data_IF_160866363323
#
_entry.id   IF_160866363323
#
_cell.length_a   1.000
_cell.length_b   1.000
_cell.length_c   1.000
_cell.angle_alpha   90.00
_cell.angle_beta   90.00
_cell.angle_gamma   90.00
#
_symmetry.space_group_name_H-M   'P 1'
#
loop_
_entity.id
_entity.type
_entity.pdbx_description
1 polymer ?
#
# COMPACT_ATOMS: atom_id res chain seq x y z
N UNK A 1 25.73 -35.81 12.60
CA UNK A 1 24.40 -36.37 12.23
C UNK A 1 24.25 -37.67 13.44
N UNK A 2 23.45 -37.35 14.20
CA UNK A 2 22.56 -38.50 15.19
C UNK A 2 21.08 -37.40 15.57
N UNK A 3 19.79 -38.44 15.11
CA UNK A 3 18.51 -37.20 15.68
C UNK A 3 18.09 -37.12 16.51
N UNK A 4 17.50 -36.13 17.02
CA UNK A 4 16.65 -35.59 17.81
C UNK A 4 15.24 -36.71 18.42
N UNK A 5 16.23 -37.07 19.54
CA UNK A 5 15.17 -38.25 20.31
C UNK A 5 14.64 -37.87 21.51
N UNK A 6 13.33 -37.84 20.63
CA UNK A 6 12.04 -38.49 22.03
C UNK A 6 11.33 -36.64 22.62
N UNK A 7 10.22 -36.75 22.22
CA UNK A 7 9.09 -36.20 22.95
C UNK A 7 9.38 -37.04 24.48
N UNK A 8 9.82 -35.77 25.67
CA UNK A 8 9.06 -36.34 26.77
C UNK A 8 7.78 -36.64 27.05
N UNK A 9 7.02 -38.05 27.22
CA UNK A 9 6.07 -38.22 26.94
C UNK A 9 6.04 -38.26 28.90
N UNK A 10 5.77 -37.13 29.32
CA UNK A 10 5.39 -37.25 30.57
C UNK A 10 4.49 -38.05 31.11
N UNK A 11 4.69 -39.28 32.31
CA UNK A 11 3.96 -39.86 32.76
C UNK A 11 2.81 -39.45 33.34
N UNK A 12 1.12 -39.96 32.67
CA UNK A 12 0.21 -39.31 33.76
C UNK A 12 -0.32 -39.97 34.48
N UNK A 13 0.70 -39.97 36.03
CA UNK A 13 0.50 -40.14 37.30
C UNK A 13 -0.60 -39.52 37.90
N UNK A 14 -1.56 -39.81 38.20
CA UNK A 14 -2.74 -38.95 39.11
C UNK A 14 -3.29 -38.22 38.45
N UNK A 15 -4.98 -38.33 38.50
CA UNK A 15 -5.62 -36.93 38.68
C UNK A 15 -5.81 -36.48 39.52
N UNK A 16 -4.59 -35.49 40.02
CA UNK A 16 -4.85 -34.93 41.06
C UNK A 16 -5.74 -33.55 40.78
N UNK A 17 -7.00 -33.29 41.39
CA UNK A 17 -7.81 -32.29 40.92
C UNK A 17 -7.57 -31.11 41.29
N UNK A 18 -6.19 -30.82 41.84
CA UNK A 18 -6.06 -29.66 42.60
C UNK A 18 -4.68 -29.15 41.51
N UNK A 19 -4.43 -30.42 40.72
CA UNK A 19 -2.88 -29.58 39.37
C UNK A 19 -3.89 -29.18 38.57
N UNK A 20 -4.91 -29.99 38.17
CA UNK A 20 -5.93 -29.31 37.04
C UNK A 20 -6.38 -28.09 37.38
N UNK A 21 -7.15 -27.55 38.49
CA UNK A 21 -7.55 -26.54 38.79
C UNK A 21 -6.30 -25.67 39.03
N UNK A 22 -5.39 -25.75 39.25
CA UNK A 22 -4.18 -25.05 39.58
C UNK A 22 -3.04 -24.92 38.18
N UNK A 23 -3.75 -25.73 37.08
CA UNK A 23 -3.20 -25.50 35.72
C UNK A 23 -4.83 -24.79 34.61
N UNK A 24 -5.81 -25.03 35.37
CA UNK A 24 -6.53 -24.23 34.57
C UNK A 24 -6.37 -22.82 35.31
N UNK A 25 -6.46 -22.36 36.42
CA UNK A 25 -6.22 -20.79 37.05
C UNK A 25 -4.58 -19.94 36.32
N UNK A 26 -3.64 -20.71 35.78
CA UNK A 26 -2.54 -20.11 35.36
C UNK A 26 -2.74 -20.09 33.68
N UNK A 27 -3.59 -21.12 32.99
CA UNK A 27 -4.11 -20.71 31.76
C UNK A 27 -5.12 -19.17 31.77
N UNK A 28 -5.94 -19.26 32.69
CA UNK A 28 -6.54 -17.93 32.78
C UNK A 28 -5.87 -17.09 33.39
N UNK A 29 -5.05 -16.97 34.33
CA UNK A 29 -4.02 -16.23 34.25
C UNK A 29 -3.24 -15.27 33.45
N UNK A 30 -2.52 -16.66 32.41
CA UNK A 30 -2.03 -16.17 31.22
C UNK A 30 -2.77 -15.56 30.30
N UNK A 31 -4.06 -15.94 30.46
CA UNK A 31 -5.33 -14.92 28.76
C UNK A 31 -5.20 -13.88 29.76
N UNK A 32 -5.66 -13.68 31.32
CA UNK A 32 -6.02 -12.28 31.51
C UNK A 32 -4.48 -11.28 31.06
N UNK A 33 -3.03 -12.00 31.47
CA UNK A 33 -2.26 -10.96 31.17
C UNK A 33 -1.84 -10.75 29.70
N UNK A 34 -2.43 -11.82 28.67
CA UNK A 34 -2.32 -11.64 27.90
C UNK A 34 -3.65 -10.65 27.09
N UNK A 35 -4.28 -10.63 28.03
CA UNK A 35 -5.48 -9.87 27.41
C UNK A 35 -5.19 -7.99 28.03
N UNK A 36 -4.18 -8.04 28.78
CA UNK A 36 -4.09 -6.38 29.46
C UNK A 36 -2.35 -6.21 28.53
N UNK A 37 -1.67 -7.07 27.87
CA UNK A 37 -0.82 -7.27 27.47
C UNK A 37 -0.94 -6.65 25.46
N UNK A 38 -2.21 -7.11 25.07
CA UNK A 38 -3.14 -6.54 24.01
C UNK A 38 -2.78 -4.90 24.21
N UNK A 39 -2.04 -4.31 23.64
CA UNK A 39 -1.69 -3.17 22.98
C UNK A 39 -3.28 -2.54 22.71
N UNK A 40 -3.82 -1.66 23.60
CA UNK A 40 -5.06 -1.05 23.26
C UNK A 40 -4.89 -0.47 21.61
N UNK A 41 -5.78 -1.22 20.85
CA UNK A 41 -5.82 -1.49 19.15
C UNK A 41 -5.92 0.08 19.09
N UNK A 42 -4.65 0.72 18.69
CA UNK A 42 -4.20 2.10 18.16
C UNK A 42 -5.64 2.13 17.33
N UNK A 43 -6.61 3.32 16.94
CA UNK A 43 -7.08 3.94 16.28
C UNK A 43 -6.34 4.74 14.99
N UNK A 44 -7.46 4.27 14.09
CA UNK A 44 -6.20 5.09 12.83
C UNK A 44 -5.80 6.46 12.78
N UNK A 45 -6.74 7.04 13.51
CA UNK A 45 -6.47 9.20 13.47
C UNK A 45 -4.94 8.79 14.97
N UNK A 46 -4.82 7.87 15.41
CA UNK A 46 -3.60 8.19 16.61
C UNK A 46 -2.43 7.92 15.92
N UNK A 47 -1.48 9.16 16.49
CA UNK A 47 -0.11 9.50 16.12
C UNK A 47 0.50 8.41 15.78
N UNK A 48 0.94 8.39 14.42
CA UNK A 48 1.90 7.28 13.71
C UNK A 48 3.03 7.38 15.06
N UNK A 49 3.85 6.53 15.93
CA UNK A 49 5.05 6.41 16.59
C UNK A 49 6.10 5.70 15.23
N UNK A 50 5.83 5.21 14.07
CA UNK A 50 6.86 4.53 13.28
C UNK A 50 7.84 5.35 12.39
N UNK A 51 7.46 6.68 11.89
CA UNK A 51 8.11 7.44 11.33
C UNK A 51 8.73 8.28 11.96
N UNK A 52 8.57 8.96 13.25
CA UNK A 52 8.82 9.43 14.46
C UNK A 52 10.74 9.92 14.27
N UNK A 53 11.70 8.64 14.09
CA UNK A 53 13.10 8.73 14.47
C UNK A 53 13.66 8.72 12.73
N UNK A 54 12.70 9.46 12.09
CA UNK A 54 12.99 8.85 10.33
C UNK A 54 12.95 9.95 9.85
N UNK A 55 14.68 9.77 9.35
CA UNK A 55 15.45 11.21 8.41
C UNK A 55 14.68 11.55 7.18
N UNK A 56 13.16 11.58 7.10
CA UNK A 56 12.25 12.35 5.96
C UNK A 56 13.18 12.81 4.85
N UNK A 57 14.09 13.69 5.38
CA UNK A 57 14.93 14.39 4.05
C UNK A 57 15.34 13.64 2.90
N UNK A 58 15.77 12.43 3.58
CA UNK A 58 16.74 10.80 2.22
C UNK A 58 15.50 10.91 1.55
N UNK A 59 14.22 10.58 1.45
CA UNK A 59 13.22 10.03 0.52
C UNK A 59 12.73 11.26 -0.77
N UNK A 60 12.41 10.67 -1.64
CA UNK A 60 12.10 11.35 -2.68
C UNK A 60 12.89 12.54 -3.12
N UNK A 61 14.42 11.87 -3.31
CA UNK A 61 14.99 12.93 -3.76
C UNK A 61 15.16 12.79 -5.51
N UNK A 62 13.88 13.63 -6.20
CA UNK A 62 13.91 13.25 -7.64
C UNK A 62 14.89 14.23 -8.40
N UNK A 63 15.56 15.55 -7.81
CA UNK A 63 16.49 16.17 -8.00
C UNK A 63 17.91 15.20 -8.33
N UNK A 64 17.94 14.45 -7.37
CA UNK A 64 19.47 13.19 -7.58
C UNK A 64 19.06 12.10 -8.04
N UNK A 65 17.46 11.80 -8.55
CA UNK A 65 17.30 10.64 -9.64
C UNK A 65 18.29 9.79 -10.78
N UNK A 66 18.18 9.08 -11.01
CA UNK A 66 18.45 8.46 -12.10
C UNK A 66 17.58 8.72 -13.32
N UNK A 67 18.30 9.12 -14.54
CA UNK A 67 18.03 9.29 -16.15
C UNK A 67 16.44 8.40 -16.20
N UNK A 68 16.54 7.23 -15.63
CA UNK A 68 15.36 6.16 -16.17
C UNK A 68 14.26 6.79 -15.13
N UNK A 69 14.57 7.06 -13.75
CA UNK A 69 13.34 8.23 -13.44
C UNK A 69 12.58 9.21 -13.89
N UNK A 70 13.82 10.23 -14.12
CA UNK A 70 13.46 11.33 -14.95
C UNK A 70 12.60 10.96 -16.10
N UNK A 71 12.76 10.23 -17.36
CA UNK A 71 12.69 10.13 -18.29
C UNK A 71 11.22 9.36 -18.23
N UNK A 72 11.00 8.48 -17.29
CA UNK A 72 9.22 7.54 -16.67
C UNK A 72 9.12 8.52 -16.22
N UNK A 73 8.98 10.24 -15.57
CA UNK A 73 7.75 10.73 -15.59
C UNK A 73 7.89 11.96 -16.58
N UNK A 74 8.58 12.52 -17.16
CA UNK A 74 8.64 12.81 -18.97
C UNK A 74 7.77 12.54 -19.83
N UNK A 75 8.07 11.24 -19.65
CA UNK A 75 6.82 10.45 -20.57
C UNK A 75 5.67 10.37 -20.23
N UNK A 76 5.26 9.96 -18.56
CA UNK A 76 3.74 10.20 -17.86
C UNK A 76 3.45 11.61 -17.78
N UNK A 77 4.20 12.82 -17.82
CA UNK A 77 3.45 13.99 -18.05
C UNK A 77 3.34 14.45 -19.74
N UNK A 78 4.13 13.77 -20.56
CA UNK A 78 3.98 13.87 -22.13
C UNK A 78 2.40 13.18 -22.16
N UNK A 79 2.06 12.33 -22.13
CA UNK A 79 0.87 11.26 -22.43
C UNK A 79 -0.52 11.66 -21.51
N UNK A 80 -0.24 11.43 -20.36
CA UNK A 80 -1.23 11.46 -19.49
C UNK A 80 -2.21 12.62 -19.46
N UNK A 81 -2.84 12.88 -20.42
CA UNK A 81 -4.02 13.73 -20.74
C UNK A 81 -5.62 13.81 -20.91
N UNK A 82 -6.36 14.58 -20.69
CA UNK A 82 -7.96 14.44 -20.53
C UNK A 82 -8.63 13.27 -21.36
N UNK A 83 -8.40 13.38 -22.53
CA UNK A 83 -8.78 12.25 -23.80
C UNK A 83 -7.99 10.65 -23.12
N UNK A 84 -6.89 10.75 -22.89
CA UNK A 84 -6.28 9.22 -22.41
C UNK A 84 -6.68 9.23 -20.96
N UNK A 85 -7.33 9.68 -19.77
CA UNK A 85 -8.08 9.43 -18.85
C UNK A 85 -9.27 9.39 -19.27
N UNK A 86 -10.00 9.68 -19.91
CA UNK A 86 -11.45 9.41 -20.35
C UNK A 86 -11.69 7.98 -20.55
N UNK A 87 -10.63 7.56 -21.33
CA UNK A 87 -10.32 6.89 -22.75
C UNK A 87 -10.34 5.40 -21.33
N UNK A 88 -8.91 5.70 -20.79
CA UNK A 88 -8.90 4.54 -19.57
C UNK A 88 -9.20 3.85 -18.39
N UNK A 89 -10.37 5.37 -18.33
CA UNK A 89 -11.44 4.55 -17.23
C UNK A 89 -12.41 3.82 -17.65
N UNK A 90 -13.17 4.37 -18.96
CA UNK A 90 -14.12 3.87 -20.14
C UNK A 90 -13.51 1.87 -20.32
N UNK A 91 -12.15 2.00 -20.05
CA UNK A 91 -11.79 0.58 -20.56
C UNK A 91 -11.68 0.13 -19.21
N UNK A 92 -11.00 0.44 -18.31
CA UNK A 92 -11.22 0.21 -17.06
C UNK A 92 -12.39 -0.89 -16.41
N UNK A 93 -13.96 0.18 -16.44
CA UNK A 93 -14.87 -0.55 -16.50
C UNK A 93 -15.29 -1.71 -17.27
N UNK A 94 -15.49 -1.73 -18.49
CA UNK A 94 -15.69 -2.34 -19.52
C UNK A 94 -14.76 -3.79 -19.40
N UNK A 95 -14.16 -4.36 -19.10
CA UNK A 95 -13.27 -4.88 -19.16
C UNK A 95 -12.71 -6.11 -17.92
N UNK A 96 -12.97 -7.32 -17.97
CA UNK A 96 -12.59 -7.98 -16.76
C UNK A 96 -10.89 -8.63 -17.47
N UNK A 97 -9.79 -8.30 -16.98
CA UNK A 97 -8.76 -8.79 -17.16
C UNK A 97 -8.13 -10.21 -16.39
N UNK A 98 -8.64 -10.40 -15.27
CA UNK A 98 -8.24 -11.88 -15.20
C UNK A 98 -9.22 -12.22 -13.50
N UNK A 99 -9.37 -13.30 -13.32
CA UNK A 99 -9.97 -14.12 -11.96
C UNK A 99 -8.70 -14.86 -11.27
N UNK A 100 -8.68 -14.12 -10.42
CA UNK A 100 -7.37 -14.51 -9.59
C UNK A 100 -7.63 -14.13 -7.98
N UNK A 101 -6.76 -14.99 -7.04
CA UNK A 101 -6.87 -14.86 -5.39
C UNK A 101 -5.78 -13.53 -5.29
N UNK A 102 -6.46 -12.63 -4.09
CA UNK A 102 -5.00 -11.65 -3.93
C UNK A 102 -4.12 -11.77 -3.69
N UNK A 103 -3.40 -13.47 -3.29
CA UNK A 103 -2.21 -13.22 -3.15
C UNK A 103 -1.59 -14.21 -4.25
N UNK A 104 -2.05 -14.67 -5.27
CA UNK A 104 -1.79 -14.77 -6.43
C UNK A 104 -1.60 -13.68 -7.37
N UNK A 105 -2.12 -12.40 -7.03
CA UNK A 105 -2.24 -11.30 -7.69
C UNK A 105 -1.23 -10.54 -7.04
N UNK A 106 -0.57 -10.87 -5.96
CA UNK A 106 0.77 -10.22 -5.34
C UNK A 106 1.99 -11.43 -5.63
N UNK A 107 1.50 -12.30 -5.80
CA UNK A 107 2.86 -12.95 -6.81
C UNK A 107 3.19 -12.61 -8.29
N UNK A 108 1.95 -12.38 -8.36
CA UNK A 108 1.91 -12.02 -9.94
C UNK A 108 2.73 -10.46 -10.29
N UNK A 109 2.46 -9.75 -9.45
CA UNK A 109 3.01 -8.46 -9.05
C UNK A 109 4.29 -8.22 -8.82
N UNK A 110 4.67 -8.95 -7.93
CA UNK A 110 6.70 -9.53 -7.81
C UNK A 110 7.35 -9.35 -9.07
N UNK A 111 6.69 -9.70 -10.40
CA UNK A 111 7.27 -9.46 -11.29
C UNK A 111 7.63 -8.40 -11.79
N UNK A 112 6.80 -7.43 -11.27
CA UNK A 112 7.46 -5.95 -11.74
C UNK A 112 8.64 -4.77 -11.19
N UNK A 113 9.47 -4.47 -11.55
CA UNK A 113 9.96 -3.49 -11.13
C UNK A 113 9.49 -2.31 -11.77
N UNK A 114 9.28 -1.47 -10.53
CA UNK A 114 8.49 0.17 -10.57
C UNK A 114 9.62 0.94 -10.65
N UNK A 115 9.55 1.58 -12.23
CA UNK A 115 10.58 2.43 -12.79
C UNK A 115 9.79 4.23 -12.70
N UNK A 116 9.24 4.41 -11.90
CA UNK A 116 8.81 5.43 -11.15
C UNK A 116 9.60 5.88 -9.72
N UNK A 117 10.10 4.67 -8.73
CA UNK A 117 10.18 5.20 -7.62
C UNK A 117 12.20 5.35 -7.47
N UNK A 118 12.32 6.47 -7.22
CA UNK A 118 13.62 6.79 -6.67
C UNK A 118 14.12 6.25 -5.65
N UNK A 119 13.36 5.87 -4.86
CA UNK A 119 14.12 5.19 -3.26
C UNK A 119 14.61 3.86 -3.20
N UNK A 120 13.73 2.95 -3.84
CA UNK A 120 14.29 1.35 -3.90
C UNK A 120 13.76 0.86 -4.94
N UNK A 121 14.77 -0.71 -5.20
CA UNK A 121 14.53 -1.85 -5.77
C UNK A 121 13.95 -2.71 -5.49
N UNK A 122 13.56 -2.29 -4.56
CA UNK A 122 12.63 -3.78 -3.95
C UNK A 122 11.68 -4.78 -4.76
N UNK A 123 11.59 -5.91 -4.28
CA UNK A 123 10.47 -6.94 -4.57
C UNK A 123 8.89 -6.22 -4.38
N UNK A 124 8.18 -5.95 -5.22
CA UNK A 124 6.76 -5.60 -4.52
C UNK A 124 6.44 -6.36 -3.94
N UNK A 125 6.70 -7.72 -3.39
CA UNK A 125 6.21 -8.65 -2.36
C UNK A 125 6.65 -8.23 -1.10
N UNK A 126 7.88 -7.59 -0.73
CA UNK A 126 8.49 -7.10 -0.23
C UNK A 126 7.95 -5.54 0.11
N UNK A 127 7.93 -4.33 -0.60
CA UNK A 127 7.10 -3.81 -0.25
C UNK A 127 5.68 -3.61 0.20
N UNK A 128 5.42 -4.50 0.13
CA UNK A 128 3.31 -4.34 0.45
C UNK A 128 3.73 -5.01 1.82
N UNK A 129 4.80 -5.83 2.61
CA UNK A 129 4.75 -6.75 3.25
C UNK A 129 5.51 -5.61 4.67
N UNK A 130 6.58 -4.86 3.96
CA UNK A 130 6.98 -3.25 4.78
C UNK A 130 6.00 -2.74 5.39
N UNK A 131 5.03 -2.41 4.11
CA UNK A 131 3.80 -1.31 4.54
C UNK A 131 3.02 -1.78 5.67
N UNK A 132 2.49 -3.20 5.30
CA UNK A 132 1.38 -3.97 6.28
C UNK A 132 1.95 -4.55 7.70
N UNK A 133 3.55 -4.30 7.90
CA UNK A 133 4.02 -4.69 8.66
C UNK A 133 4.15 -4.17 9.84
N UNK A 134 4.75 -2.49 9.21
CA UNK A 134 4.60 -1.07 9.75
C UNK A 134 3.65 -1.13 10.46
N UNK A 135 2.25 -1.46 9.74
CA UNK A 135 1.24 -0.55 10.39
C UNK A 135 0.96 -1.45 11.39
N UNK A 136 1.15 -3.37 11.47
CA UNK A 136 1.00 -3.91 12.53
C UNK A 136 1.95 -3.78 13.58
N UNK A 137 3.10 -3.55 13.43
CA UNK A 137 4.05 -3.07 14.21
C UNK A 137 3.56 -1.80 15.56
N UNK A 138 3.12 -1.00 14.50
CA UNK A 138 2.41 0.30 15.68
C UNK A 138 1.40 0.01 16.11
N UNK A 139 0.36 -1.13 16.21
CA UNK A 139 -0.46 -1.46 16.50
C UNK A 139 -1.93 -1.33 15.99
N UNK A 140 -1.76 -0.65 14.69
CA UNK A 140 -3.04 -0.20 13.78
C UNK A 140 -3.93 -1.66 14.10
N UNK A 141 -5.26 -0.74 13.42
CA UNK A 141 -6.37 -2.19 13.09
C UNK A 141 -6.18 -3.52 11.83
N UNK A 142 -6.56 -4.75 12.03
CA UNK A 142 -6.28 -5.48 11.01
C UNK A 142 -6.60 -5.56 9.64
N UNK A 143 -7.63 -4.41 9.43
CA UNK A 143 -8.14 -3.98 8.18
C UNK A 143 -6.96 -3.17 7.66
N UNK A 144 -6.23 -1.86 8.20
CA UNK A 144 -5.57 -1.66 7.83
C UNK A 144 -4.11 -1.73 7.70
N UNK A 145 -3.98 -3.27 8.39
CA UNK A 145 -2.76 -3.87 7.86
C UNK A 145 -2.77 -4.57 6.43
N UNK A 146 -4.10 -4.77 6.43
CA UNK A 146 -4.66 -5.49 4.90
C UNK A 146 -4.36 -4.66 3.57
N UNK A 147 -5.04 -3.62 3.92
CA UNK A 147 -4.59 -2.23 3.02
C UNK A 147 -3.41 -1.84 2.78
N UNK A 148 -2.15 -1.93 3.56
CA UNK A 148 -0.77 -1.99 3.53
C UNK A 148 -0.40 -2.91 2.49
N UNK A 149 -1.37 -4.42 2.85
CA UNK A 149 -0.72 -5.30 1.96
C UNK A 149 -1.47 -5.25 0.21
N UNK A 150 -2.23 -4.82 0.09
CA UNK A 150 -3.03 -5.03 -1.21
C UNK A 150 -3.06 -3.16 -1.56
N UNK A 151 -2.35 -2.09 -1.09
CA UNK A 151 -2.64 -0.55 -2.01
C UNK A 151 -2.28 -0.94 -3.09
N UNK A 152 -0.99 -1.77 -3.76
CA UNK A 152 -0.42 -1.48 -5.02
C UNK A 152 -0.77 -2.69 -6.08
N UNK A 153 -1.54 -3.75 -5.56
CA UNK A 153 -2.18 -4.32 -6.34
C UNK A 153 -2.72 -3.54 -7.91
N UNK A 154 -2.86 -2.63 -7.68
CA UNK A 154 -3.68 -1.77 -8.99
C UNK A 154 -2.33 -1.95 -10.10
N UNK A 155 -1.20 -2.17 -9.67
CA UNK A 155 0.17 -1.79 -10.30
C UNK A 155 -0.35 -3.33 -11.53
N UNK A 156 -1.02 -4.15 -11.29
CA UNK A 156 -1.20 -4.95 -12.01
C UNK A 156 -1.62 -4.60 -13.71
N UNK A 157 -2.15 -3.59 -13.32
CA UNK A 157 -2.49 -2.78 -14.77
C UNK A 157 -1.71 -3.24 -16.21
N UNK A 158 -0.57 -3.71 -15.73
CA UNK A 158 0.64 -3.26 -16.04
C UNK A 158 0.78 -4.26 -17.76
N UNK A 159 0.67 -5.64 -16.66
CA UNK A 159 0.22 -7.17 -17.19
C UNK A 159 -1.15 -7.03 -18.33
N UNK A 160 -1.69 -6.10 -18.63
CA UNK A 160 -3.06 -5.99 -19.08
C UNK A 160 -3.15 -5.47 -20.27
N UNK A 161 -3.57 -3.93 -20.39
CA UNK A 161 -3.87 -3.23 -21.62
C UNK A 161 -2.99 -2.17 -21.33
N UNK A 162 -1.91 -2.29 -20.24
CA UNK A 162 -1.11 -0.80 -20.10
C UNK A 162 -0.07 -0.48 -21.26
N UNK A 163 -0.15 0.68 -21.64
CA UNK A 163 0.75 0.75 -22.73
C UNK A 163 2.30 1.78 -22.64
N UNK A 164 2.55 1.22 -21.35
CA UNK A 164 3.86 1.69 -20.15
C UNK A 164 3.76 1.53 -19.22
N UNK A 165 4.60 1.85 -18.26
CA UNK A 165 4.87 1.94 -16.51
C UNK A 165 3.96 3.44 -16.46
N UNK A 166 4.41 4.16 -17.47
CA UNK A 166 3.37 5.59 -17.28
C UNK A 166 2.17 5.54 -16.71
N UNK A 167 1.87 4.80 -17.77
CA UNK A 167 0.24 4.03 -17.91
C UNK A 167 -0.16 4.10 -16.29
N UNK A 168 0.34 3.25 -15.40
CA UNK A 168 0.36 2.45 -13.88
C UNK A 168 1.10 3.03 -13.04
N UNK A 169 2.18 3.79 -12.49
CA UNK A 169 2.45 3.83 -11.20
C UNK A 169 3.12 5.35 -11.31
N UNK A 170 3.67 5.78 -10.46
CA UNK A 170 4.34 7.29 -10.71
C UNK A 170 3.30 8.19 -9.89
N UNK A 171 3.63 9.41 -9.35
CA UNK A 171 2.86 10.40 -8.84
C UNK A 171 2.03 10.53 -9.90
N UNK A 172 0.40 10.55 -9.44
CA UNK A 172 -0.72 11.29 -9.74
C UNK A 172 -0.81 12.87 -9.62
N UNK A 173 -1.71 12.99 -10.55
CA UNK A 173 -1.59 14.73 -10.87
C UNK A 173 -3.61 15.25 -11.78
N UNK A 174 -3.68 15.99 -11.55
CA UNK A 174 -5.50 16.00 -12.13
C UNK A 174 -4.80 16.94 -13.49
N UNK A 175 -5.63 15.72 -14.51
CA UNK A 175 -5.65 16.63 -15.93
C UNK A 175 -6.99 16.98 -16.21
N UNK A 176 -6.76 18.22 -17.26
CA UNK A 176 -7.89 19.22 -17.57
C UNK A 176 -7.66 20.44 -16.53
N UNK A 177 -6.91 20.74 -16.13
CA UNK A 177 -6.87 21.89 -15.34
C UNK A 177 -4.90 22.33 -15.61
N UNK A 178 -4.65 23.15 -15.32
CA UNK A 178 -3.09 23.93 -15.71
C UNK A 178 -2.33 23.07 -14.47
N UNK A 179 -1.45 22.63 -15.36
CA UNK A 179 0.00 22.31 -14.13
C UNK A 179 0.62 22.88 -13.14
N UNK A 180 0.76 22.31 -12.08
CA UNK A 180 1.02 23.01 -10.73
C UNK A 180 2.40 22.81 -11.13
N UNK A 181 3.70 23.73 -10.28
CA UNK A 181 4.86 23.58 -10.12
C UNK A 181 5.23 22.97 -8.96
N UNK A 182 4.26 22.07 -8.21
CA UNK A 182 4.75 21.45 -7.37
C UNK A 182 4.56 19.95 -7.64
N UNK A 183 4.19 19.46 -9.19
CA UNK A 183 4.21 18.41 -9.32
C UNK A 183 5.41 18.24 -9.67
N UNK A 184 5.94 16.87 -9.64
CA UNK A 184 7.30 16.51 -10.28
C UNK A 184 7.66 17.13 -11.18
N UNK A 185 9.44 17.55 -11.42
CA UNK A 185 9.76 18.44 -12.41
C UNK A 185 8.75 19.22 -13.13
N UNK A 186 8.12 19.89 -12.08
CA UNK A 186 7.25 21.70 -12.35
C UNK A 186 6.19 21.46 -13.39
N UNK A 187 5.51 22.25 -13.64
CA UNK A 187 5.06 22.72 -15.20
C UNK A 187 5.37 22.50 -16.11
N UNK A 188 6.74 22.94 -16.30
CA UNK A 188 7.59 23.03 -17.06
C UNK A 188 7.84 21.43 -18.21
N UNK A 189 8.05 20.79 -17.20
CA UNK A 189 7.84 19.37 -18.06
C UNK A 189 6.81 18.63 -18.71
N UNK A 190 5.74 19.40 -18.86
CA UNK A 190 4.64 19.22 -19.47
C UNK A 190 4.72 19.56 -20.94
N UNK A 191 5.52 20.77 -21.26
CA UNK A 191 5.67 21.20 -22.51
C UNK A 191 5.32 20.51 -23.50
N UNK A 192 5.34 19.07 -23.70
CA UNK A 192 5.09 18.28 -24.66
C UNK A 192 3.76 17.68 -24.97
N UNK A 193 2.91 17.95 -23.83
CA UNK A 193 1.33 17.13 -23.38
C UNK A 193 0.86 18.38 -24.54
N UNK A 194 -0.16 17.52 -24.87
CA UNK A 194 -1.21 18.14 -25.74
C UNK A 194 -2.02 18.96 -25.09
N UNK A 195 -2.22 19.17 -23.69
CA UNK A 195 -2.99 19.92 -22.91
C UNK A 195 -2.50 20.96 -21.96
N UNK A 196 -1.28 20.85 -22.25
CA UNK A 196 -0.44 21.78 -21.76
C UNK A 196 -0.79 23.54 -22.92
N UNK A 197 -1.20 24.57 -22.18
CA UNK A 197 -1.59 25.71 -22.38
C UNK A 197 -2.62 25.79 -23.64
N UNK A 198 -3.95 24.70 -23.82
CA UNK A 198 -4.71 24.59 -23.73
C UNK A 198 -5.77 25.64 -23.62
N UNK A 199 -6.71 26.04 -24.55
CA UNK A 199 -7.73 27.04 -24.39
C UNK A 199 -8.68 27.30 -22.92
N UNK A 200 -9.06 25.75 -23.12
CA UNK A 200 -9.18 25.13 -21.61
C UNK A 200 -8.79 24.59 -20.54
N UNK A 201 -7.86 23.45 -20.22
CA UNK A 201 -7.04 23.06 -19.55
C UNK A 201 -5.97 23.46 -19.43
N UNK A 202 -5.94 24.69 -20.18
CA UNK A 202 -4.49 25.95 -19.71
C UNK A 202 -4.98 26.62 -18.95
N UNK A 203 -5.74 26.74 -18.38
CA UNK A 203 -6.63 27.80 -17.34
C UNK A 203 -6.79 27.05 -16.37
N UNK A 204 -6.50 27.82 -15.02
CA UNK A 204 -6.40 27.25 -13.07
C UNK A 204 -7.44 26.14 -13.02
N UNK A 205 -8.84 26.59 -13.66
CA UNK A 205 -9.87 25.45 -12.97
C UNK A 205 -10.26 24.60 -14.16
N UNK A 206 -9.62 24.80 -15.83
CA UNK A 206 -10.10 24.05 -16.89
C UNK A 206 -11.47 23.71 -16.90
N UNK A 207 -11.85 22.32 -16.84
CA UNK A 207 -12.74 21.62 -17.07
C UNK A 207 -13.63 21.73 -15.24
N UNK A 208 -12.86 22.34 -14.50
CA UNK A 208 -13.28 21.89 -13.05
C UNK A 208 -13.49 23.20 -12.62
N UNK A 209 -14.76 23.01 -11.82
CA UNK A 209 -15.52 24.66 -10.68
C UNK A 209 -14.45 25.22 -10.29
N UNK A 210 -14.45 26.55 -9.81
CA UNK A 210 -13.36 27.14 -8.97
C UNK A 210 -13.99 26.72 -7.34
N UNK A 211 -12.67 26.01 -6.86
CA UNK A 211 -12.55 25.63 -5.61
C UNK A 211 -12.10 23.98 -5.57
N UNK A 212 -12.13 23.33 -6.77
CA UNK A 212 -12.65 22.06 -7.05
C UNK A 212 -11.16 21.59 -6.46
N UNK A 213 -10.58 21.17 -5.66
CA UNK A 213 -9.24 20.37 -5.00
C UNK A 213 -9.33 20.46 -3.31
N UNK A 214 -9.96 21.65 -2.67
CA UNK A 214 -10.54 21.75 -1.30
C UNK A 214 -12.01 21.30 -0.88
N UNK A 215 -12.85 21.83 -1.98
CA UNK A 215 -14.36 22.21 -2.25
C UNK A 215 -14.69 20.87 -3.32
N UNK A 216 -14.24 20.06 -4.21
CA UNK A 216 -14.06 18.98 -4.61
C UNK A 216 -14.68 17.91 -3.61
N UNK A 217 -14.22 18.12 -2.13
CA UNK A 217 -13.47 17.10 -1.20
C UNK A 217 -15.11 17.57 -0.08
N UNK A 218 -16.20 16.36 -0.94
CA UNK A 218 -17.37 16.57 0.35
C UNK A 218 -16.60 15.84 1.80
N UNK A 219 -17.54 15.79 3.00
CA UNK A 219 -16.80 15.13 4.20
C UNK A 219 -16.18 13.99 4.32
N UNK A 220 -16.71 13.24 2.92
CA UNK A 220 -15.97 12.33 3.35
C UNK A 220 -14.80 12.37 2.70
N UNK A 221 -14.32 13.01 1.73
CA UNK A 221 -13.35 13.26 1.35
C UNK A 221 -12.57 14.05 2.32
N UNK A 222 -12.79 14.78 3.29
CA UNK A 222 -12.19 15.06 4.33
C UNK A 222 -11.94 14.15 5.09
N UNK A 223 -12.63 13.39 5.52
CA UNK A 223 -12.27 12.37 6.41
C UNK A 223 -11.64 10.85 5.70
N UNK A 224 -11.40 10.95 4.20
CA UNK A 224 -10.77 9.75 3.61
C UNK A 224 -8.99 10.83 3.18
N UNK A 225 -9.33 12.33 3.43
CA UNK A 225 -7.67 12.80 3.64
C UNK A 225 -7.06 12.40 4.62
N UNK A 226 -7.71 12.61 5.74
CA UNK A 226 -7.20 12.29 7.14
C UNK A 226 -7.08 10.99 7.24
N UNK A 227 -7.14 9.77 6.26
CA UNK A 227 -7.18 8.38 6.41
C UNK A 227 -6.04 8.57 5.43
N UNK A 228 -5.50 8.52 4.03
CA UNK A 228 -4.79 9.17 3.23
C UNK A 228 -3.49 9.44 4.00
N UNK A 229 -3.32 10.49 4.36
CA UNK A 229 -2.57 11.20 5.25
C UNK A 229 -1.76 10.17 6.29
N UNK A 230 -2.92 9.61 7.24
CA UNK A 230 -2.92 8.32 8.30
C UNK A 230 -1.66 6.81 7.61
N UNK A 231 -1.95 6.88 6.08
CA UNK A 231 -1.65 5.53 5.45
C UNK A 231 -0.48 6.14 4.98
N UNK A 232 -0.09 7.26 4.42
CA UNK A 232 1.19 7.82 3.67
C UNK A 232 2.57 6.98 4.01
N UNK A 233 2.64 7.83 5.82
CA UNK A 233 3.98 7.73 6.39
C UNK A 233 3.95 6.08 6.17
N UNK A 234 3.41 5.01 6.43
CA UNK A 234 3.89 3.48 6.48
C UNK A 234 4.45 3.54 4.73
N UNK A 235 3.36 3.42 3.77
CA UNK A 235 4.25 3.61 2.44
C UNK A 235 5.39 4.41 1.69
N UNK A 236 5.86 5.10 2.34
CA UNK A 236 6.40 6.41 2.20
C UNK A 236 7.64 5.29 3.00
N UNK A 237 7.88 5.29 4.26
CA UNK A 237 8.86 5.46 5.23
C UNK A 237 9.34 4.23 5.39
N UNK A 238 8.19 2.98 5.18
CA UNK A 238 8.11 1.56 5.12
C UNK A 238 9.53 1.07 4.42
N UNK A 239 9.63 1.40 3.05
CA UNK A 239 11.09 1.08 2.30
C UNK A 239 12.09 0.86 2.57
N UNK A 240 12.73 1.82 4.34
CA UNK A 240 14.15 1.42 4.42
C UNK A 240 14.03 0.81 5.45
N UNK A 241 13.05 0.12 5.92
CA UNK A 241 12.67 -1.22 6.86
C UNK A 241 13.20 -2.36 6.39
N UNK A 242 14.09 -3.33 7.50
CA UNK A 242 14.32 -4.53 7.13
C UNK A 242 13.36 -5.27 6.43
N UNK A 243 13.90 -6.39 5.29
CA UNK A 243 13.17 -6.67 4.46
C UNK A 243 12.52 -7.98 5.15
N UNK A 244 11.39 -8.24 5.54
CA UNK A 244 9.96 -9.16 5.89
C UNK A 244 10.56 -10.45 5.31
N UNK A 245 10.27 -11.34 6.11
CA UNK A 245 10.48 -12.69 5.70
C UNK A 245 8.95 -13.33 4.96
N UNK A 246 8.85 -13.10 3.50
CA UNK A 246 7.36 -13.43 3.16
C UNK A 246 6.94 -14.76 3.29
N UNK A 247 7.62 -15.91 3.64
CA UNK A 247 7.13 -16.79 3.25
C UNK A 247 6.74 -17.33 5.18
N UNK A 248 7.26 -16.94 6.27
CA UNK A 248 6.55 -16.62 7.59
C UNK A 248 5.46 -16.36 7.87
N UNK A 249 5.11 -15.19 6.62
CA UNK A 249 4.28 -13.88 7.38
C UNK A 249 2.99 -13.96 6.25
N UNK A 250 3.47 -15.54 5.27
CA UNK A 250 2.38 -15.49 3.98
C UNK A 250 0.71 -16.08 5.07
N UNK A 251 1.74 -17.06 6.09
CA UNK A 251 -0.16 -17.82 6.60
C UNK A 251 -0.91 -16.51 7.30
N UNK A 252 0.14 -15.86 8.24
CA UNK A 252 -1.06 -14.61 8.95
C UNK A 252 -1.90 -13.71 7.77
N UNK A 253 -1.17 -13.42 6.70
CA UNK A 253 -1.60 -12.56 5.65
C UNK A 253 -3.23 -13.34 4.71
N UNK A 254 -2.41 -14.87 4.79
CA UNK A 254 -3.68 -15.44 4.26
C UNK A 254 -4.83 -15.58 4.91
N UNK A 255 -4.78 -15.89 6.32
CA UNK A 255 -5.73 -15.38 7.53
C UNK A 255 -6.53 -14.31 7.25
N UNK A 256 -5.55 -13.05 7.00
CA UNK A 256 -6.20 -11.83 7.06
C UNK A 256 -7.20 -11.81 5.71
N UNK A 257 -6.33 -12.12 4.79
CA UNK A 257 -7.35 -11.64 3.24
C UNK A 257 -8.70 -12.67 3.16
N UNK A 258 -8.55 -13.60 3.85
CA UNK A 258 -9.97 -14.78 3.70
C UNK A 258 -11.20 -13.80 5.08
N UNK A 259 -10.63 -13.21 5.84
CA UNK A 259 -11.55 -12.67 6.75
C UNK A 259 -12.09 -10.96 6.24
N UNK A 260 -11.46 -10.49 5.17
CA UNK A 260 -11.95 -9.36 4.30
C UNK A 260 -12.06 -9.35 2.92
N UNK A 261 -11.80 -10.90 2.76
CA UNK A 261 -12.10 -10.88 0.77
C UNK A 261 -12.68 -12.79 1.13
N UNK A 262 -14.05 -12.84 1.18
CA UNK A 262 -14.56 -14.66 1.66
C UNK A 262 -14.88 -15.04 0.59
N UNK A 263 -14.65 -14.17 -0.83
CA UNK A 263 -14.75 -14.67 -1.92
C UNK A 263 -13.46 -14.80 -2.85
N UNK A 264 -12.79 -15.99 -2.58
CA UNK A 264 -11.05 -15.97 -2.66
C UNK A 264 -11.23 -15.67 -4.22
N UNK A 265 -11.71 -15.59 -5.14
CA UNK A 265 -11.46 -15.13 -6.26
C UNK A 265 -11.93 -14.19 -6.77
N UNK A 266 -11.10 -13.05 -7.20
CA UNK A 266 -11.56 -11.67 -7.33
C UNK A 266 -11.60 -11.67 -8.98
N UNK A 267 -12.52 -10.70 -9.33
CA UNK A 267 -12.45 -10.35 -10.55
C UNK A 267 -11.69 -9.09 -10.91
N UNK A 268 -10.84 -8.83 -11.41
CA UNK A 268 -9.61 -7.95 -11.35
C UNK A 268 -10.18 -7.63 -13.01
#
# INVERSE_FOLDING_TARGET
>A
MRPPKAIVSVPLERKDGLALEELSDNIDAVNALNASLIKKEKGLYDESEFDKEKDKSRFRQYELACEKVKQFYLEQHEKQTVAYNIKARNDFRAKTRAHMGIWDAIEKLNTLIDDSDPDTSLTQIEHLLQAAEAIRRDGKPRWMQLTGLIHDLGKLLYFFDAQGQWDVVGDTFPVGCAFDDRIIYTSESFKKNPDYGHEIYGTKYGIYSPGAYMELMDEHDKDMLEAVRAFNPYDLYSKNDDIPNAEELKPYYLELIDEFFPQKIIRW
#
